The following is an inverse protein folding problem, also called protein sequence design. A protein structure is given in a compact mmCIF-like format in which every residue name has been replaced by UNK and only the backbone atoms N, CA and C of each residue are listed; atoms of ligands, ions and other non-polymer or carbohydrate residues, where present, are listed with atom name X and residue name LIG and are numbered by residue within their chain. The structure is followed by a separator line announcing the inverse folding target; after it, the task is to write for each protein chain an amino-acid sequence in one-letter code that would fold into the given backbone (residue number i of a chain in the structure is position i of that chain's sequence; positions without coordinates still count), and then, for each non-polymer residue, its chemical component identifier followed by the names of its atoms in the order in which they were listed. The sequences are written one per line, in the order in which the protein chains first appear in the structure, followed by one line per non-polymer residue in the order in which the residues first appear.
data_IF_697650563872
#
_entry.id   IF_697650563872
#
_cell.length_a   1.000
_cell.length_b   1.000
_cell.length_c   1.000
_cell.angle_alpha   90.00
_cell.angle_beta   90.00
_cell.angle_gamma   90.00
#
_symmetry.space_group_name_H-M   'P 1'
#
loop_
_entity.id
_entity.type
_entity.pdbx_description
1 polymer ?
#
# COMPACT_ATOMS: atom_id res chain seq x y z
N UNK A 1 -15.30 -15.77 10.50
CA UNK A 1 -14.30 -14.55 9.94
C UNK A 1 -14.55 -12.94 10.49
N UNK A 2 -13.59 -12.33 11.44
CA UNK A 2 -13.97 -11.43 11.30
C UNK A 2 -13.82 -10.19 10.45
N UNK A 3 -14.36 -9.24 10.60
CA UNK A 3 -14.59 -8.13 9.42
C UNK A 3 -13.48 -7.16 9.71
N UNK A 4 -13.13 -6.83 10.95
CA UNK A 4 -12.20 -5.68 11.68
C UNK A 4 -11.60 -6.65 12.86
N UNK A 5 -10.28 -6.17 13.58
CA UNK A 5 -9.85 -6.27 14.78
C UNK A 5 -8.34 -5.12 15.36
N UNK A 6 -9.26 -4.30 16.69
CA UNK A 6 -8.64 -3.97 17.08
C UNK A 6 -7.59 -4.31 18.05
N UNK A 7 -6.48 -3.83 17.87
CA UNK A 7 -5.34 -4.16 18.54
C UNK A 7 -4.47 -2.63 19.14
N UNK A 8 -5.20 -1.81 19.94
CA UNK A 8 -4.58 -0.68 20.48
C UNK A 8 -3.42 -0.19 20.11
N UNK A 9 -2.85 0.59 19.51
CA UNK A 9 -3.87 1.85 19.12
C UNK A 9 -4.03 1.09 17.63
N UNK A 10 -3.93 -0.07 16.98
CA UNK A 10 -4.03 -0.10 15.67
C UNK A 10 -5.69 -0.90 15.47
N UNK A 11 -5.66 -0.98 14.27
CA UNK A 11 -7.10 -1.24 13.18
C UNK A 11 -6.93 -1.83 12.14
N UNK A 12 -7.11 -2.96 12.33
CA UNK A 12 -6.66 -4.22 11.45
C UNK A 12 -8.16 -4.20 10.59
N UNK A 13 -7.84 -4.13 9.16
CA UNK A 13 -9.33 -4.27 8.48
C UNK A 13 -8.83 -4.84 7.12
N UNK A 14 -9.78 -5.96 5.96
CA UNK A 14 -9.55 -5.65 5.01
C UNK A 14 -9.60 -4.35 4.12
N UNK A 15 -10.54 -3.78 3.77
CA UNK A 15 -10.82 -2.89 3.26
C UNK A 15 -10.56 -1.23 3.36
N UNK A 16 -9.94 -0.48 3.34
CA UNK A 16 -9.17 0.85 3.97
C UNK A 16 -10.46 1.87 3.45
N UNK A 17 -10.75 2.75 4.79
CA UNK A 17 -11.84 3.83 4.86
C UNK A 17 -11.42 4.71 5.22
N UNK A 18 -11.78 5.77 5.12
CA UNK A 18 -11.14 7.37 5.52
C UNK A 18 -11.57 7.34 6.94
N UNK A 19 -12.06 6.57 7.78
CA UNK A 19 -12.86 6.78 8.31
C UNK A 19 -11.96 7.02 10.17
N UNK A 20 -10.44 6.53 10.75
CA UNK A 20 -9.67 6.63 11.58
C UNK A 20 -8.61 6.29 11.39
N UNK A 21 -7.19 7.15 11.98
CA UNK A 21 -5.75 6.77 11.96
C UNK A 21 -5.59 5.66 12.44
N UNK A 22 -4.72 4.89 12.65
CA UNK A 22 -3.88 3.68 13.10
C UNK A 22 -4.71 2.38 12.15
N UNK A 23 -4.90 2.80 11.23
CA UNK A 23 -5.67 1.61 9.95
C UNK A 23 -4.24 0.83 9.44
N UNK A 24 -4.01 -0.46 9.10
CA UNK A 24 -3.81 -1.47 8.48
C UNK A 24 -4.62 -1.97 7.70
N UNK A 25 -4.40 -1.75 6.20
CA UNK A 25 -5.43 -3.00 5.89
C UNK A 25 -4.68 -3.19 4.12
N UNK A 26 -5.36 -4.08 3.20
CA UNK A 26 -5.36 -4.57 2.50
C UNK A 26 -6.16 -4.38 1.01
N UNK A 27 -6.52 -5.74 0.31
CA UNK A 27 -7.34 -5.42 -0.55
C UNK A 27 -6.75 -4.84 -2.43
N UNK A 28 -6.27 -4.05 -2.04
CA UNK A 28 -5.86 -3.18 -3.27
C UNK A 28 -4.52 -3.71 -3.71
N UNK A 29 -3.91 -4.29 -3.24
CA UNK A 29 -2.37 -4.70 -3.34
C UNK A 29 -1.58 -3.44 -4.38
N UNK A 30 -1.20 -2.63 -3.64
CA UNK A 30 -0.57 -1.75 -4.53
C UNK A 30 0.90 -1.91 -5.06
N UNK A 31 1.17 -1.43 -6.09
CA UNK A 31 2.19 -1.67 -6.82
C UNK A 31 2.86 -0.11 -7.29
N UNK A 32 4.55 -0.30 -7.59
CA UNK A 32 5.50 1.23 -8.01
C UNK A 32 5.54 0.19 -9.19
N UNK A 33 5.19 1.27 -10.09
CA UNK A 33 6.10 1.13 -11.88
C UNK A 33 7.25 1.86 -11.57
N UNK A 34 8.30 0.95 -11.44
CA UNK A 34 9.89 1.89 -11.81
C UNK A 34 10.97 1.17 -13.28
N UNK A 35 10.99 2.47 -13.84
CA UNK A 35 11.68 2.26 -15.19
C UNK A 35 12.86 1.76 -14.72
N UNK A 36 13.30 1.00 -15.60
CA UNK A 36 15.03 0.24 -15.37
C UNK A 36 15.47 0.54 -16.66
N UNK A 37 17.09 -0.60 -16.66
CA UNK A 37 17.69 -0.05 -18.15
C UNK A 37 16.91 -1.56 -19.06
N UNK A 38 16.51 -2.72 -17.72
CA UNK A 38 15.55 -3.51 -18.68
C UNK A 38 14.10 -3.31 -18.90
N UNK A 39 13.77 -1.97 -18.42
CA UNK A 39 12.29 -1.69 -19.09
C UNK A 39 11.34 -1.59 -17.89
N UNK A 40 10.32 -1.23 -17.79
CA UNK A 40 8.86 -1.03 -16.92
C UNK A 40 9.23 -2.12 -16.11
N UNK A 41 8.93 -1.71 -14.57
CA UNK A 41 8.99 -3.29 -13.94
C UNK A 41 7.81 -2.25 -12.86
N UNK A 42 6.30 -3.72 -12.37
CA UNK A 42 5.68 -3.18 -11.22
C UNK A 42 6.22 -4.25 -9.92
N UNK A 43 6.55 -3.22 -9.02
CA UNK A 43 7.10 -3.83 -7.65
C UNK A 43 5.77 -3.86 -6.59
N UNK A 44 5.22 -4.70 -5.74
CA UNK A 44 5.21 -4.76 -5.09
C UNK A 44 5.25 -3.99 -3.70
N UNK A 45 4.22 -3.20 -3.35
CA UNK A 45 4.75 -1.94 -2.24
C UNK A 45 4.12 -2.25 -1.21
N UNK A 46 4.42 -1.64 0.00
CA UNK A 46 3.80 -1.13 0.78
C UNK A 46 3.34 0.09 0.50
N UNK A 47 1.90 0.78 1.18
CA UNK A 47 1.78 2.54 1.29
C UNK A 47 2.11 2.86 2.92
N UNK A 48 2.45 3.87 3.25
CA UNK A 48 2.55 4.80 4.35
C UNK A 48 2.47 5.85 4.35
N UNK A 49 1.64 6.31 5.31
CA UNK A 49 1.70 7.70 5.68
C UNK A 49 1.69 8.07 6.93
N UNK A 50 0.78 9.42 7.64
CA UNK A 50 0.92 9.32 8.53
C UNK A 50 -0.23 8.62 9.71
N UNK A 51 -1.05 8.23 8.92
CA UNK A 51 -2.45 7.51 9.57
C UNK A 51 -2.86 6.24 9.29
N UNK A 52 -2.18 5.55 8.19
CA UNK A 52 -2.65 4.57 7.59
C UNK A 52 -1.32 3.82 7.16
N UNK A 53 -1.30 2.28 6.92
CA UNK A 53 -0.84 1.34 5.85
C UNK A 53 -1.23 0.91 4.99
N UNK A 54 -1.52 -0.01 3.78
CA UNK A 54 -1.74 -0.29 2.62
C UNK A 54 -1.05 -1.72 2.50
N UNK A 55 -1.15 -2.92 2.84
CA UNK A 55 -0.48 -4.06 2.28
C UNK A 55 -0.34 -4.32 1.07
N UNK A 56 0.79 -4.68 0.46
CA UNK A 56 1.11 -5.54 -0.70
C UNK A 56 0.21 -6.55 -0.27
N UNK A 57 0.03 -8.03 -1.69
CA UNK A 57 0.15 -8.95 -1.99
C UNK A 57 0.75 -9.90 -0.94
N UNK A 58 0.57 -10.70 -0.60
CA UNK A 58 1.71 -11.84 0.22
C UNK A 58 1.67 -13.36 -1.13
N UNK A 59 0.37 -13.23 -2.19
CA UNK A 59 0.88 -14.25 -3.01
C UNK A 59 1.01 -13.97 -4.31
N UNK A 60 1.27 -14.72 -5.20
CA UNK A 60 2.04 -14.48 -6.41
C UNK A 60 0.94 -14.23 -7.82
N UNK A 61 -0.03 -15.17 -7.46
CA UNK A 61 -1.20 -14.53 -8.61
C UNK A 61 -2.41 -13.86 -8.25
N UNK A 62 -1.91 -12.74 -8.08
CA UNK A 62 -2.60 -11.31 -6.94
C UNK A 62 -2.28 -10.15 -8.55
N UNK A 63 -3.65 -10.08 -9.09
CA UNK A 63 -3.12 -8.24 -9.66
C UNK A 63 -2.85 -7.43 -8.54
N UNK A 64 -3.05 -5.92 -8.81
CA UNK A 64 -2.74 -4.61 -7.73
C UNK A 64 -2.99 -4.03 -8.39
N UNK A 65 -3.12 -2.48 -7.80
CA UNK A 65 -3.52 -1.31 -8.07
C UNK A 65 -1.89 -0.46 -8.33
N UNK A 66 -1.91 0.15 -9.47
CA UNK A 66 -0.83 1.20 -9.89
C UNK A 66 -1.14 2.23 -8.00
N UNK A 67 0.14 2.64 -7.52
CA UNK A 67 0.26 3.81 -6.59
C UNK A 67 -0.27 5.16 -7.39
N UNK A 68 -0.34 5.32 -8.22
CA UNK A 68 -1.18 6.33 -9.25
C UNK A 68 -2.93 6.50 -9.53
N UNK A 69 -3.44 4.68 -9.19
CA UNK A 69 -4.63 4.51 -9.29
C UNK A 69 -5.53 5.74 -8.38
N UNK A 70 -6.45 6.25 -8.54
CA UNK A 70 -7.57 7.22 -8.11
C UNK A 70 -7.87 6.76 -7.00
N UNK A 71 -7.97 5.72 -6.37
CA UNK A 71 -8.54 5.06 -4.96
C UNK A 71 -7.38 5.08 -4.14
N UNK A 72 -5.92 4.98 -4.71
CA UNK A 72 -5.11 5.08 -3.49
C UNK A 72 -4.76 6.05 -3.47
N UNK A 73 -4.25 7.77 -4.30
CA UNK A 73 -4.48 8.91 -4.92
C UNK A 73 -5.31 9.30 -3.17
N UNK A 74 -6.53 8.85 -3.68
CA UNK A 74 -7.70 9.84 -2.60
C UNK A 74 -7.61 9.72 -0.78
N UNK A 75 -6.75 7.80 -0.50
CA UNK A 75 -6.43 7.27 0.37
C UNK A 75 -5.52 7.75 0.97
N UNK A 76 -4.60 8.32 0.48
CA UNK A 76 -3.18 8.19 1.28
C UNK A 76 -2.44 9.90 1.33
N UNK A 77 -2.39 10.17 2.16
CA UNK A 77 -1.78 11.68 2.67
C UNK A 77 -0.61 12.10 2.07
N UNK A 78 -0.86 13.68 1.20
CA UNK A 78 0.36 14.32 0.72
C UNK A 78 1.52 13.91 0.54
N UNK A 79 2.20 13.44 2.21
CA UNK A 79 3.91 12.64 2.19
C UNK A 79 3.52 11.38 2.23
N UNK A 80 2.68 10.32 1.71
CA UNK A 80 3.04 9.88 1.87
C UNK A 80 4.38 8.48 0.97
N UNK A 81 4.34 7.55 1.67
CA UNK A 81 5.45 6.59 1.56
C UNK A 81 5.62 5.26 -0.14
N UNK A 82 6.07 4.89 -0.61
CA UNK A 82 5.96 3.61 -1.07
C UNK A 82 7.56 2.67 -0.65
N UNK A 83 6.61 1.45 0.30
CA UNK A 83 8.41 1.06 0.49
C UNK A 83 8.14 -0.51 -0.42
N UNK A 84 8.60 -0.32 -1.04
CA UNK A 84 9.22 -1.47 -2.64
C UNK A 84 9.76 -2.82 -2.01
N UNK A 85 9.28 -4.01 -2.16
CA UNK A 85 9.38 -5.20 -1.62
C UNK A 85 10.12 -5.99 -2.21
N UNK A 86 11.15 -6.93 -2.24
CA UNK A 86 12.02 -7.66 -2.82
C UNK A 86 13.30 -8.03 -2.05
N UNK A 87 14.16 -8.38 -2.64
CA UNK A 87 15.62 -8.72 -1.40
C UNK A 87 15.87 -7.56 -0.88
N UNK A 88 15.77 -6.28 -1.31
CA UNK A 88 15.90 -5.12 -0.19
C UNK A 88 14.29 -4.47 -0.37
N UNK A 89 14.45 -3.90 1.02
CA UNK A 89 13.23 -2.72 0.77
C UNK A 89 13.66 -1.43 0.47
N UNK A 90 13.20 -0.75 -0.41
CA UNK A 90 13.84 0.30 -1.22
C UNK A 90 12.28 1.75 -0.30
N UNK A 91 13.07 2.36 0.08
CA UNK A 91 11.65 3.39 0.62
C UNK A 91 11.77 4.39 -0.48
N UNK A 92 10.66 5.06 -1.07
CA UNK A 92 10.44 6.16 -1.95
C UNK A 92 8.86 7.09 -1.65
N UNK A 93 9.58 8.67 -1.80
CA UNK A 93 7.67 9.56 -1.97
C UNK A 93 6.82 8.41 -3.11
N UNK A 94 5.68 8.35 -2.51
CA UNK A 94 4.43 7.78 -3.08
C UNK A 94 4.38 8.36 -4.88
N UNK A 95 4.72 7.66 -5.83
CA UNK A 95 4.12 8.03 -7.03
C UNK A 95 2.69 9.13 -7.01
N UNK A 96 2.57 10.35 -8.01
CA UNK A 96 1.18 10.76 -7.92
C UNK A 96 1.04 10.56 -9.70
#
# INVERSE_FOLDING_TARGET
YLAELTLAPLLFRHIATAEQPGEISGHFHPKVQISSRAGRVARPCFLVDETRIILPAFGTYTGGLSCTDPVLQGLMGAKARAILTGARAIVMPMPR
#
